data_IF_947777100255
#
_entry.id   IF_947777100255
#
_cell.length_a   1.000
_cell.length_b   1.000
_cell.length_c   1.000
_cell.angle_alpha   90.00
_cell.angle_beta   90.00
_cell.angle_gamma   90.00
#
_symmetry.space_group_name_H-M   'P 1'
#
loop_
_entity.id
_entity.type
_entity.pdbx_description
1 polymer ?
#
# COMPACT_ATOMS: atom_id res chain seq x y z
N UNK A 1 -0.99 -25.08 2.09
CA UNK A 1 0.20 -25.92 3.55
C UNK A 1 0.64 -24.35 3.96
N UNK A 2 0.49 -24.72 5.99
CA UNK A 2 0.78 -23.59 6.40
C UNK A 2 2.40 -23.46 6.35
N UNK A 3 3.06 -22.24 6.14
CA UNK A 3 4.49 -22.15 6.46
C UNK A 3 4.94 -21.94 7.73
N UNK A 4 5.22 -23.06 8.40
CA UNK A 4 6.29 -23.16 9.74
C UNK A 4 7.75 -22.13 9.66
N UNK A 5 7.62 -20.81 10.17
CA UNK A 5 8.82 -19.65 10.36
C UNK A 5 10.15 -20.13 11.05
N UNK A 6 9.47 -21.29 11.77
CA UNK A 6 10.97 -21.66 12.49
C UNK A 6 11.71 -22.53 12.22
N UNK A 7 11.19 -23.16 11.14
CA UNK A 7 11.87 -24.40 10.51
C UNK A 7 12.33 -23.86 9.06
N UNK A 8 13.32 -25.11 8.51
CA UNK A 8 13.56 -25.11 6.80
C UNK A 8 14.79 -23.49 6.42
N UNK A 9 14.53 -23.63 5.01
CA UNK A 9 15.79 -22.25 4.23
C UNK A 9 14.49 -21.02 4.59
N UNK A 10 15.47 -20.16 5.32
CA UNK A 10 15.12 -18.99 5.66
C UNK A 10 14.48 -18.11 4.25
N UNK A 11 15.05 -18.01 3.27
CA UNK A 11 14.80 -17.71 2.11
C UNK A 11 13.31 -18.32 1.17
N UNK A 12 13.12 -19.49 1.24
CA UNK A 12 11.91 -20.00 0.68
C UNK A 12 10.59 -19.78 1.96
N UNK A 13 10.52 -19.48 3.34
CA UNK A 13 10.21 -19.12 4.06
C UNK A 13 9.64 -17.41 3.50
N UNK A 14 10.36 -16.47 3.36
CA UNK A 14 10.44 -15.41 2.70
C UNK A 14 9.54 -14.83 0.97
N UNK A 15 10.28 -16.49 -0.05
CA UNK A 15 9.70 -15.85 -1.15
C UNK A 15 8.07 -16.69 -1.08
N UNK A 16 7.80 -17.54 0.03
CA UNK A 16 6.45 -18.42 0.07
C UNK A 16 5.73 -17.45 0.28
N UNK A 17 5.58 -16.24 1.62
CA UNK A 17 5.08 -14.94 2.18
C UNK A 17 5.02 -13.78 0.61
N UNK A 18 6.06 -13.77 0.14
CA UNK A 18 6.15 -12.47 -0.76
C UNK A 18 5.44 -12.77 -1.79
N UNK A 19 5.55 -13.97 -3.07
CA UNK A 19 4.74 -14.42 -3.87
C UNK A 19 3.31 -14.05 -3.73
N UNK A 20 2.98 -14.78 -3.00
CA UNK A 20 1.12 -14.91 -2.52
C UNK A 20 0.94 -12.83 -3.03
N UNK A 21 1.68 -12.23 -1.71
CA UNK A 21 1.58 -10.96 -2.06
C UNK A 21 1.15 -9.85 -2.98
N UNK A 22 2.65 -10.58 -3.87
CA UNK A 22 2.94 -9.73 -5.09
C UNK A 22 1.60 -9.97 -6.42
N UNK A 23 1.29 -11.50 -6.45
CA UNK A 23 0.28 -11.55 -7.26
C UNK A 23 -1.05 -11.09 -6.57
N UNK A 24 -1.18 -10.67 -5.55
CA UNK A 24 -2.26 -10.25 -4.88
C UNK A 24 -2.74 -8.97 -5.05
N UNK A 25 -1.27 -8.21 -4.95
CA UNK A 25 -1.29 -6.76 -5.90
C UNK A 25 -0.94 -6.40 -6.86
N UNK A 26 -0.66 -7.29 -7.69
CA UNK A 26 -0.83 -6.94 -9.25
C UNK A 26 -2.25 -7.66 -9.90
N UNK A 27 -2.98 -8.31 -9.42
CA UNK A 27 -4.27 -8.71 -9.21
C UNK A 27 -5.27 -7.00 -8.72
N UNK A 28 -4.50 -6.51 -7.90
CA UNK A 28 -5.30 -4.96 -7.48
C UNK A 28 -4.91 -4.07 -8.29
N UNK A 29 -4.04 -3.68 -8.93
CA UNK A 29 -3.55 -2.81 -9.38
C UNK A 29 -4.34 -2.95 -10.73
N UNK A 30 -4.61 -4.16 -11.60
CA UNK A 30 -5.50 -4.52 -12.77
C UNK A 30 -6.51 -4.48 -12.68
N UNK A 31 -6.81 -4.69 -11.59
CA UNK A 31 -8.57 -4.73 -11.08
C UNK A 31 -9.00 -2.91 -10.94
N UNK A 32 -8.42 -2.16 -10.40
CA UNK A 32 -8.25 -0.78 -10.46
C UNK A 32 -8.58 -0.54 -11.49
N UNK A 33 -7.58 -0.64 -12.75
CA UNK A 33 -7.69 -0.33 -13.74
C UNK A 33 -9.04 -0.93 -14.72
N UNK A 34 -9.55 -1.81 -14.22
CA UNK A 34 -10.12 -2.48 -15.68
C UNK A 34 -11.56 -1.59 -14.73
N UNK A 35 -11.68 -1.56 -13.64
CA UNK A 35 -13.27 -1.04 -13.03
C UNK A 35 -13.29 0.98 -13.52
N UNK A 36 -12.22 1.15 -13.43
CA UNK A 36 -12.23 2.44 -14.62
C UNK A 36 -12.45 2.69 -15.90
N UNK A 37 -12.26 1.56 -16.58
CA UNK A 37 -12.68 1.51 -18.21
C UNK A 37 -13.95 1.49 -18.48
N UNK A 38 -14.46 0.24 -17.34
CA UNK A 38 -15.98 0.25 -17.62
C UNK A 38 -16.62 1.74 -17.19
N UNK A 39 -16.23 2.28 -15.83
CA UNK A 39 -17.16 2.77 -15.96
C UNK A 39 -16.69 4.53 -16.74
N UNK A 40 -15.59 4.65 -17.33
CA UNK A 40 -15.54 5.46 -18.68
C UNK A 40 -15.67 5.14 -19.53
N UNK A 41 -16.40 4.10 -19.92
CA UNK A 41 -17.27 3.65 -21.67
C UNK A 41 -18.97 3.82 -21.45
N UNK A 42 -19.01 4.08 -19.87
CA UNK A 42 -20.58 4.86 -20.08
C UNK A 42 -20.96 5.45 -21.02
N UNK A 43 -22.35 5.12 -21.41
CA UNK A 43 -22.48 6.36 -22.59
C UNK A 43 -22.88 7.58 -22.32
N UNK A 44 -23.24 8.79 -23.01
CA UNK A 44 -22.99 10.20 -22.90
C UNK A 44 -22.47 10.62 -21.40
N UNK A 45 -22.75 9.51 -20.15
CA UNK A 45 -21.39 10.17 -18.88
C UNK A 45 -20.57 9.88 -18.48
N UNK A 46 -19.98 9.20 -19.40
CA UNK A 46 -18.38 8.21 -18.73
C UNK A 46 -17.13 9.20 -18.32
N UNK A 47 -17.13 10.24 -19.19
CA UNK A 47 -16.32 11.17 -18.82
C UNK A 47 -16.29 12.02 -17.04
N UNK A 48 -18.22 12.59 -17.64
CA UNK A 48 -18.40 13.20 -16.24
C UNK A 48 -18.61 12.28 -14.51
N UNK A 49 -18.47 10.82 -14.93
CA UNK A 49 -18.71 10.14 -14.38
C UNK A 49 -17.72 9.37 -13.37
N UNK A 50 -16.33 9.27 -14.45
CA UNK A 50 -14.70 8.61 -14.37
C UNK A 50 -14.47 10.07 -13.46
N UNK A 51 -14.67 11.55 -14.19
CA UNK A 51 -14.19 12.71 -13.00
C UNK A 51 -15.08 12.06 -11.79
N UNK A 52 -16.16 12.12 -11.97
CA UNK A 52 -17.10 12.16 -10.24
C UNK A 52 -15.90 11.20 -9.24
N UNK A 53 -15.95 9.62 -9.90
CA UNK A 53 -15.16 9.08 -9.21
C UNK A 53 -13.65 8.91 -8.86
N UNK A 54 -12.86 9.72 -9.35
CA UNK A 54 -11.49 10.33 -9.11
C UNK A 54 -11.79 11.11 -7.87
N UNK A 55 -12.73 12.20 -7.47
CA UNK A 55 -12.85 12.89 -6.56
C UNK A 55 -12.90 11.82 -5.30
N UNK A 56 -13.68 10.65 -5.34
CA UNK A 56 -13.99 10.23 -3.80
C UNK A 56 -12.60 9.18 -3.45
N UNK A 57 -11.26 9.07 -4.70
CA UNK A 57 -10.22 8.52 -4.24
C UNK A 57 -9.03 8.70 -3.43
N UNK A 58 -9.51 10.33 -3.02
CA UNK A 58 -8.77 10.70 -1.60
C UNK A 58 -9.20 10.39 -0.58
N UNK A 59 -10.50 10.04 -0.14
CA UNK A 59 -11.41 9.44 1.15
C UNK A 59 -11.03 7.90 0.87
N UNK A 60 -11.09 7.22 -0.31
CA UNK A 60 -10.61 5.76 -0.30
C UNK A 60 -9.15 5.59 0.51
N UNK A 61 -8.42 6.83 -0.05
CA UNK A 61 -7.10 6.67 0.18
C UNK A 61 -6.81 6.85 1.74
N UNK A 62 -7.77 7.75 2.38
CA UNK A 62 -8.03 8.04 3.86
C UNK A 62 -8.05 6.49 4.39
N UNK A 63 -9.11 6.18 4.38
CA UNK A 63 -10.03 5.25 4.69
C UNK A 63 -8.90 3.54 4.84
N UNK A 64 -7.80 3.63 3.66
CA UNK A 64 -6.89 2.81 3.48
C UNK A 64 -5.41 3.06 4.32
N UNK A 65 -5.58 4.31 4.63
CA UNK A 65 -4.58 4.86 6.12
C UNK A 65 -4.78 4.72 7.30
N UNK A 66 -6.19 4.81 7.82
CA UNK A 66 -6.63 4.29 9.24
C UNK A 66 -6.50 2.72 9.15
N UNK A 67 -6.74 1.97 8.11
CA UNK A 67 -6.71 0.57 7.86
C UNK A 67 -5.35 0.20 8.66
N UNK A 68 -4.22 0.68 7.53
CA UNK A 68 -2.70 0.54 7.91
C UNK A 68 -2.35 1.13 8.82
N UNK A 69 -3.08 2.03 9.86
CA UNK A 69 -2.71 2.24 10.93
C UNK A 69 -3.14 0.58 11.86
N UNK A 70 -3.58 0.14 11.95
CA UNK A 70 -3.74 -0.71 13.12
C UNK A 70 -3.38 -2.57 12.15
N UNK A 71 -3.57 -2.40 10.96
CA UNK A 71 -2.80 -3.52 10.93
C UNK A 71 -1.38 -4.24 10.27
N UNK A 72 -0.73 -2.69 9.93
CA UNK A 72 0.78 -2.17 10.20
C UNK A 72 1.37 -2.45 11.55
N UNK A 73 0.96 -1.54 12.40
CA UNK A 73 1.00 -1.65 13.80
C UNK A 73 1.13 -3.13 14.60
N UNK A 74 -0.65 -3.71 14.48
CA UNK A 74 -0.30 -5.15 14.68
C UNK A 74 0.40 -6.27 14.85
N UNK A 75 0.15 -6.35 13.15
CA UNK A 75 0.86 -7.82 12.67
C UNK A 75 2.28 -8.13 13.03
N UNK A 76 2.98 -7.11 13.10
CA UNK A 76 4.35 -7.26 13.73
C UNK A 76 4.35 -8.10 14.93
N UNK A 77 3.77 -6.92 15.87
CA UNK A 77 3.65 -7.24 17.38
C UNK A 77 2.98 -8.59 17.63
N UNK A 78 1.93 -9.40 16.70
CA UNK A 78 1.39 -10.61 16.53
C UNK A 78 2.53 -11.23 16.28
N UNK A 79 3.31 -10.93 15.45
CA UNK A 79 4.27 -12.27 14.85
C UNK A 79 5.28 -12.46 16.13
N UNK A 80 5.69 -11.78 16.74
CA UNK A 80 6.77 -11.67 17.69
C UNK A 80 6.02 -12.47 19.16
N UNK A 81 4.99 -12.24 18.94
CA UNK A 81 4.37 -12.59 20.19
C UNK A 81 3.59 -14.22 19.78
N UNK A 82 3.91 -15.04 18.52
CA UNK A 82 3.77 -15.89 18.27
C UNK A 82 5.18 -16.43 18.45
N UNK A 83 6.20 -16.29 17.73
CA UNK A 83 7.09 -16.23 17.68
C UNK A 83 8.16 -16.60 18.84
N UNK A 84 7.42 -16.19 20.42
CA UNK A 84 7.62 -16.32 21.48
C UNK A 84 6.87 -16.89 22.47
N UNK A 85 5.77 -17.96 21.79
CA UNK A 85 4.61 -19.22 22.07
C UNK A 85 3.60 -17.92 23.03
N UNK A 86 3.55 -16.58 23.11
CA UNK A 86 2.77 -16.39 23.92
C UNK A 86 1.76 -16.29 23.26
N UNK A 87 0.75 -17.00 23.26
CA UNK A 87 -0.57 -17.29 22.55
C UNK A 87 -1.42 -16.65 23.15
N UNK A 88 -1.79 -16.07 24.20
CA UNK A 88 -2.76 -15.38 25.19
C UNK A 88 -2.77 -14.09 24.58
N UNK A 89 -1.64 -13.38 24.42
CA UNK A 89 -1.02 -12.49 24.08
C UNK A 89 -0.62 -11.92 22.45
N UNK A 90 -0.94 -13.05 21.62
CA UNK A 90 -0.98 -12.89 20.11
C UNK A 90 -2.92 -13.07 20.19
N UNK A 91 -3.85 -13.59 20.62
CA UNK A 91 -5.22 -13.54 20.26
C UNK A 91 -5.48 -11.87 21.23
N UNK A 92 -4.70 -11.40 21.86
CA UNK A 92 -5.01 -10.41 22.66
C UNK A 92 -4.80 -9.09 21.23
N UNK A 93 -3.50 -9.18 20.86
CA UNK A 93 -3.51 -8.07 19.59
C UNK A 93 -4.60 -8.69 18.77
N UNK A 94 -4.65 -9.75 18.19
CA UNK A 94 -5.98 -10.03 17.19
C UNK A 94 -6.89 -9.18 17.74
N UNK A 95 -7.43 -9.47 18.43
CA UNK A 95 -9.08 -8.91 19.27
C UNK A 95 -9.00 -7.52 19.17
N UNK A 96 -7.63 -6.89 19.94
CA UNK A 96 -7.52 -5.43 19.72
C UNK A 96 -7.60 -4.81 18.31
N UNK A 97 -7.13 -5.07 17.50
CA UNK A 97 -7.26 -4.51 15.94
C UNK A 97 -8.11 -5.02 15.69
N UNK A 98 -9.29 -6.23 15.60
CA UNK A 98 -10.26 -5.59 15.27
C UNK A 98 -11.26 -5.20 16.25
N UNK A 99 -11.13 -4.54 17.08
CA UNK A 99 -12.48 -3.71 18.05
C UNK A 99 -12.07 -2.34 16.71
N UNK A 100 -10.64 -2.34 17.23
CA UNK A 100 -10.04 -1.05 16.46
C UNK A 100 -10.41 -0.70 14.82
N UNK A 101 -9.98 -1.42 13.98
CA UNK A 101 -10.98 -1.55 12.21
C UNK A 101 -12.10 -1.81 12.65
N UNK A 102 -12.90 -2.09 14.13
CA UNK A 102 -14.49 -1.91 13.53
C UNK A 102 -14.70 -0.54 13.89
N UNK A 103 -14.19 0.04 14.88
CA UNK A 103 -14.95 1.29 15.63
C UNK A 103 -14.40 2.15 14.67
N UNK A 104 -12.76 2.01 13.83
CA UNK A 104 -12.91 3.46 13.45
C UNK A 104 -13.90 3.40 11.78
N UNK A 105 -13.81 2.36 11.72
CA UNK A 105 -14.68 1.99 10.04
C UNK A 105 -15.96 2.67 10.15
N UNK A 106 -16.51 2.42 11.51
CA UNK A 106 -18.39 3.01 11.71
C UNK A 106 -17.47 4.70 11.83
N UNK A 107 -16.50 5.35 12.89
CA UNK A 107 -16.27 6.38 12.92
C UNK A 107 -16.09 7.29 11.46
N UNK A 108 -15.50 6.29 10.56
CA UNK A 108 -15.03 7.25 9.13
C UNK A 108 -16.32 6.97 8.37
N UNK A 109 -17.20 5.91 8.18
CA UNK A 109 -18.12 5.64 7.48
C UNK A 109 -19.11 7.50 7.92
N UNK A 110 -19.32 7.27 9.19
CA UNK A 110 -20.43 8.22 9.84
C UNK A 110 -19.60 10.05 9.35
N UNK A 111 -18.33 9.90 9.69
CA UNK A 111 -17.77 11.63 9.48
C UNK A 111 -17.63 11.54 7.88
N UNK A 112 -17.72 10.61 6.78
CA UNK A 112 -17.60 10.79 5.60
C UNK A 112 -19.00 11.26 5.04
N UNK A 113 -20.33 10.30 6.17
CA UNK A 113 -21.63 10.62 5.53
C UNK A 113 -21.75 12.21 6.23
N UNK A 114 -21.25 12.78 6.91
CA UNK A 114 -21.95 14.08 7.88
C UNK A 114 -20.87 15.26 6.48
N UNK A 115 -19.57 15.02 6.09
CA UNK A 115 -19.06 15.46 5.44
C UNK A 115 -18.71 15.41 3.98
N UNK A 116 -19.84 14.51 3.34
CA UNK A 116 -19.13 14.51 2.10
C UNK A 116 -19.46 15.39 0.95
N UNK A 117 -20.11 16.20 1.12
CA UNK A 117 -20.39 17.53 0.44
C UNK A 117 -19.26 18.65 0.09
N UNK A 118 -18.82 19.10 1.43
CA UNK A 118 -17.85 20.17 1.30
C UNK A 118 -16.43 19.24 0.86
N UNK A 119 -16.64 17.85 1.64
CA UNK A 119 -14.74 17.49 1.53
C UNK A 119 -14.84 17.26 -0.05
N UNK A 120 -15.82 16.61 -0.86
CA UNK A 120 -15.68 16.42 -2.44
C UNK A 120 -16.00 18.12 -3.26
N UNK A 121 -16.64 18.90 -2.84
CA UNK A 121 -16.13 19.80 -3.43
C UNK A 121 -14.66 20.60 -2.96
N UNK A 122 -13.93 20.80 -1.75
CA UNK A 122 -12.79 20.64 -1.37
C UNK A 122 -11.33 20.08 -2.26
N UNK A 123 -11.91 18.96 -2.52
CA UNK A 123 -11.43 18.13 -3.56
C UNK A 123 -11.76 18.60 -5.45
N UNK A 124 -12.13 19.70 -5.70
CA UNK A 124 -12.37 20.28 -6.64
C UNK A 124 -13.59 19.47 -7.34
N UNK A 125 -14.17 19.00 -7.03
CA UNK A 125 -16.02 18.84 -7.44
C UNK A 125 -16.92 19.79 -7.82
N UNK A 126 -17.20 19.67 -8.94
CA UNK A 126 -18.13 20.85 -9.73
C UNK A 126 -19.75 20.14 -9.59
N UNK A 127 -20.80 21.26 -9.56
CA UNK A 127 -22.31 20.62 -9.27
C UNK A 127 -22.43 19.40 -10.56
N UNK A 128 -21.65 19.22 -11.56
CA UNK A 128 -21.95 18.06 -12.31
C UNK A 128 -21.22 17.20 -12.29
N UNK A 129 -20.49 16.95 -11.45
CA UNK A 129 -19.09 16.10 -10.96
C UNK A 129 -19.59 15.39 -9.47
N UNK A 130 -20.12 16.63 -9.01
CA UNK A 130 -20.84 15.80 -7.37
C UNK A 130 -21.48 15.01 -7.69
N UNK A 131 -22.60 14.83 -8.60
CA UNK A 131 -23.88 14.30 -8.87
C UNK A 131 -23.37 12.89 -8.84
N UNK A 132 -22.07 12.37 -9.19
CA UNK A 132 -21.48 10.72 -9.86
C UNK A 132 -20.90 10.62 -8.58
N UNK A 133 -19.96 11.14 -8.09
CA UNK A 133 -18.92 11.02 -6.85
C UNK A 133 -19.94 10.67 -6.15
N UNK A 134 -20.84 11.47 -5.43
CA UNK A 134 -22.36 11.29 -4.06
C UNK A 134 -23.31 10.00 -4.69
N UNK A 135 -23.09 9.38 -6.25
CA UNK A 135 -23.92 8.23 -5.93
C UNK A 135 -22.91 6.89 -5.64
N UNK A 136 -21.36 7.23 -6.44
CA UNK A 136 -20.50 6.08 -5.80
C UNK A 136 -20.55 5.83 -4.01
N UNK A 137 -19.95 7.33 -3.25
CA UNK A 137 -19.49 7.70 -2.19
C UNK A 137 -20.51 7.00 -1.26
N UNK A 138 -22.03 7.09 -1.67
CA UNK A 138 -22.90 7.08 -0.33
C UNK A 138 -22.83 5.38 -0.35
N UNK A 139 -22.64 4.80 -1.52
CA UNK A 139 -22.53 3.28 -1.65
C UNK A 139 -21.54 2.50 -0.83
N UNK A 140 -20.68 2.88 -1.65
CA UNK A 140 -18.83 2.84 -1.25
C UNK A 140 -18.82 2.52 0.57
N UNK A 141 -19.04 3.70 0.69
CA UNK A 141 -19.28 3.79 2.26
C UNK A 141 -20.14 3.27 3.15
N UNK A 142 -21.06 2.39 3.31
CA UNK A 142 -21.38 1.35 3.49
C UNK A 142 -20.37 -0.29 3.63
N UNK A 143 -19.95 0.08 2.42
CA UNK A 143 -18.78 -1.26 2.36
C UNK A 143 -17.97 -0.85 2.93
N UNK A 144 -17.65 0.23 3.51
CA UNK A 144 -16.36 0.57 3.93
C UNK A 144 -15.94 -0.72 5.07
N UNK A 145 -16.72 -0.52 6.41
CA UNK A 145 -17.06 -1.67 7.07
C UNK A 145 -15.96 -3.07 6.79
N UNK A 146 -16.17 -3.91 5.78
CA UNK A 146 -16.11 -4.88 4.91
C UNK A 146 -15.05 -4.58 4.41
N UNK A 147 -14.41 -3.53 3.53
CA UNK A 147 -13.29 -3.32 3.31
C UNK A 147 -11.93 -3.15 4.50
N UNK A 148 -12.15 -2.30 5.58
CA UNK A 148 -11.32 -1.94 6.58
C UNK A 148 -11.08 -3.39 7.10
N UNK A 149 -12.07 -4.44 7.17
CA UNK A 149 -11.91 -5.70 8.49
C UNK A 149 -11.26 -6.63 7.42
N UNK A 150 -11.82 -6.61 6.02
CA UNK A 150 -10.85 -7.85 4.86
C UNK A 150 -9.27 -7.53 4.71
N UNK A 151 -9.37 -6.05 4.52
CA UNK A 151 -7.68 -5.77 3.89
C UNK A 151 -6.98 -5.59 5.33
N UNK A 152 -7.85 -5.41 6.72
CA UNK A 152 -6.58 -4.91 7.97
C UNK A 152 -6.79 -6.88 8.44
N UNK A 153 -7.30 -7.54 8.27
CA UNK A 153 -7.09 -8.85 8.98
C UNK A 153 -6.49 -9.57 7.98
N UNK A 154 -5.79 -9.36 6.65
CA UNK A 154 -5.24 -10.11 5.94
C UNK A 154 -3.86 -10.31 6.23
N UNK A 155 -3.07 -9.37 6.88
CA UNK A 155 -2.24 -9.28 7.41
C UNK A 155 -1.70 -10.38 8.41
N UNK A 156 -2.97 -10.83 9.13
CA UNK A 156 -3.20 -11.60 10.21
C UNK A 156 -3.04 -13.20 9.59
N UNK A 157 -3.44 -13.26 8.44
CA UNK A 157 -3.63 -14.51 7.75
C UNK A 157 -2.43 -14.99 7.27
N UNK A 158 -1.62 -14.00 6.71
CA UNK A 158 -0.56 -14.21 6.56
C UNK A 158 0.47 -14.66 7.54
N UNK A 159 0.62 -13.64 8.58
CA UNK A 159 0.92 -14.12 9.66
C UNK A 159 1.28 -15.18 10.24
N UNK A 160 0.06 -16.01 9.83
CA UNK A 160 0.11 -17.38 10.76
C UNK A 160 0.19 -18.24 9.70
N UNK A 161 1.19 -17.82 8.68
CA UNK A 161 1.38 -18.66 7.45
C UNK A 161 0.59 -19.55 6.20
N UNK A 162 -0.74 -18.87 6.54
CA UNK A 162 -1.14 -19.00 5.23
C UNK A 162 -1.30 -17.97 4.25
N UNK A 163 -0.22 -17.58 3.70
CA UNK A 163 -0.05 -16.04 2.62
C UNK A 163 -1.08 -16.77 1.35
N UNK A 164 -1.38 -18.16 0.86
CA UNK A 164 -2.06 -18.49 -0.16
C UNK A 164 -3.87 -18.19 0.28
N UNK A 165 -4.21 -18.28 1.37
CA UNK A 165 -5.19 -17.76 2.03
C UNK A 165 -5.39 -16.58 1.49
N UNK A 166 -4.26 -15.50 2.34
CA UNK A 166 -4.66 -14.13 1.85
C UNK A 166 -4.60 -13.55 1.34
N UNK A 167 -3.85 -14.19 -0.32
CA UNK A 167 -4.10 -13.99 -1.98
C UNK A 167 -4.90 -14.21 -1.97
N UNK A 168 -6.33 -15.24 -1.51
CA UNK A 168 -7.65 -15.74 -2.22
C UNK A 168 -8.50 -14.50 -1.98
N UNK A 169 -8.02 -13.81 -0.71
CA UNK A 169 -9.00 -12.83 -0.19
C UNK A 169 -9.01 -11.56 -1.16
N UNK A 170 -7.74 -11.21 -1.67
CA UNK A 170 -7.82 -10.01 -2.82
C UNK A 170 -8.57 -10.63 -3.95
N UNK A 171 -8.30 -12.12 -4.46
CA UNK A 171 -8.48 -12.32 -5.62
C UNK A 171 -9.81 -12.77 -5.83
N UNK A 172 -10.46 -13.31 -4.99
CA UNK A 172 -11.98 -13.48 -4.73
C UNK A 172 -13.10 -12.28 -4.95
N UNK A 173 -12.04 -10.72 -4.23
CA UNK A 173 -12.71 -9.82 -4.19
C UNK A 173 -12.61 -9.29 -5.83
N UNK A 174 -11.88 -9.40 -6.16
CA UNK A 174 -11.36 -8.55 -7.54
C UNK A 174 -11.99 -9.62 -8.42
N UNK A 175 -12.18 -11.01 -8.73
CA UNK A 175 -12.90 -11.74 -9.38
C UNK A 175 -14.40 -11.16 -9.62
N UNK A 176 -14.70 -11.52 -8.37
CA UNK A 176 -16.44 -10.94 -7.96
C UNK A 176 -16.41 -9.33 -8.90
N UNK A 177 -16.18 -8.39 -8.21
CA UNK A 177 -15.95 -7.56 -8.55
C UNK A 177 -15.87 -7.25 -10.31
N UNK A 178 -14.92 -7.36 -10.89
CA UNK A 178 -14.54 -7.97 -12.33
C UNK A 178 -15.76 -8.25 -13.43
N UNK A 179 -16.36 -9.14 -12.47
CA UNK A 179 -18.02 -10.16 -13.54
C UNK A 179 -19.16 -9.46 -12.70
N UNK A 180 -19.55 -9.14 -11.63
CA UNK A 180 -20.54 -7.85 -11.32
C UNK A 180 -20.32 -6.32 -11.73
N UNK A 181 -19.21 -5.74 -12.10
CA UNK A 181 -19.50 -4.46 -12.71
C UNK A 181 -19.94 -4.41 -14.02
N UNK A 182 -19.85 -5.54 -15.13
CA UNK A 182 -20.53 -5.07 -16.21
C UNK A 182 -22.16 -5.83 -16.11
N UNK A 183 -22.03 -6.63 -15.12
CA UNK A 183 -23.80 -6.78 -14.73
C UNK A 183 -24.58 -5.93 -14.46
N UNK A 184 -24.15 -4.87 -13.66
CA UNK A 184 -24.78 -4.05 -12.92
C UNK A 184 -24.39 -2.61 -13.37
N UNK A 185 -23.59 -2.43 -14.12
CA UNK A 185 -23.22 -0.88 -14.72
C UNK A 185 -24.18 -1.10 -16.23
N UNK A 186 -23.82 -2.42 -17.10
CA UNK A 186 -24.27 -2.19 -18.60
C UNK A 186 -26.01 -3.33 -18.63
N UNK A 187 -25.95 -4.55 -17.75
CA UNK A 187 -26.88 -5.34 -17.81
C UNK A 187 -28.20 -4.73 -17.56
N UNK A 188 -27.85 -3.90 -16.15
CA UNK A 188 -28.88 -3.80 -14.98
C UNK A 188 -29.19 -2.19 -15.71
N UNK A 189 -28.47 -1.46 -15.79
CA UNK A 189 -28.09 -0.25 -16.34
C UNK A 189 -28.32 0.25 -15.07
N UNK A 190 -27.73 0.46 -14.53
CA UNK A 190 -27.39 1.38 -12.84
C UNK A 190 -26.12 2.54 -12.44
N UNK A 191 -25.41 2.18 -14.06
CA UNK A 191 -24.29 2.85 -14.10
C UNK A 191 -23.08 3.04 -12.87
N UNK A 192 -22.89 4.52 -12.17
CA UNK A 192 -21.99 4.51 -11.24
C UNK A 192 -22.91 3.88 -10.01
N UNK A 193 -23.94 3.71 -9.88
CA UNK A 193 -24.59 3.06 -8.78
C UNK A 193 -24.25 1.45 -8.59
N UNK A 194 -23.95 1.07 -9.93
CA UNK A 194 -23.64 -0.59 -10.16
C UNK A 194 -22.47 -0.72 -9.78
N UNK A 195 -21.63 -0.07 -10.51
CA UNK A 195 -19.93 0.00 -9.87
C UNK A 195 -19.81 -0.13 -8.49
N UNK A 196 -20.54 0.98 -7.90
CA UNK A 196 -20.83 0.93 -6.11
C UNK A 196 -21.07 -0.34 -5.66
N UNK A 197 -22.19 -0.67 -5.79
CA UNK A 197 -23.18 -2.00 -5.33
C UNK A 197 -22.07 -3.35 -5.66
N UNK A 198 -21.09 -3.48 -6.63
CA UNK A 198 -20.44 -4.34 -7.34
C UNK A 198 -19.30 -4.44 -6.34
N UNK A 199 -18.42 -3.34 -5.78
CA UNK A 199 -17.11 -2.88 -5.10
C UNK A 199 -17.64 -3.42 -3.77
N UNK A 200 -19.31 -2.96 -3.44
CA UNK A 200 -19.43 -3.47 -1.61
C UNK A 200 -19.89 -4.74 -1.65
N UNK A 201 -20.10 -5.29 -2.66
CA UNK A 201 -20.65 -7.10 -2.79
C UNK A 201 -19.35 -7.24 -2.60
N UNK A 202 -18.46 -7.16 -3.90
CA UNK A 202 -16.98 -7.86 -3.41
C UNK A 202 -16.49 -8.05 -2.38
N UNK A 203 -16.22 -6.52 -1.66
CA UNK A 203 -15.50 -6.26 -0.67
C UNK A 203 -16.10 -6.89 0.61
N UNK A 204 -17.60 -7.46 0.61
CA UNK A 204 -18.64 -8.58 1.75
C UNK A 204 -18.41 -9.41 1.66
N UNK A 205 -18.02 -10.42 0.20
CA UNK A 205 -17.35 -11.90 -0.33
C UNK A 205 -15.88 -11.87 0.76
N UNK A 206 -15.03 -10.84 0.67
CA UNK A 206 -13.44 -10.87 0.66
C UNK A 206 -13.40 -11.03 2.09
N UNK A 207 -14.24 -10.15 2.54
CA UNK A 207 -14.68 -10.16 4.56
C UNK A 207 -15.22 -11.78 4.85
N UNK A 208 -16.46 -11.79 3.64
CA UNK A 208 -16.89 -13.31 4.58
C UNK A 208 -15.54 -14.47 4.63
N UNK A 209 -14.48 -14.25 3.79
CA UNK A 209 -13.65 -15.14 2.81
C UNK A 209 -12.57 -15.21 4.54
N UNK A 210 -12.18 -13.74 5.21
CA UNK A 210 -11.48 -13.96 5.94
C UNK A 210 -11.90 -13.97 7.23
N UNK A 211 -13.23 -13.22 7.85
CA UNK A 211 -14.44 -14.41 8.86
C UNK A 211 -14.40 -15.77 9.22
N UNK A 212 -14.66 -16.70 8.03
CA UNK A 212 -14.74 -17.87 7.78
C UNK A 212 -13.38 -18.74 7.72
N UNK A 213 -12.10 -18.00 7.97
CA UNK A 213 -10.60 -18.17 8.26
C UNK A 213 -10.43 -18.39 9.71
N UNK A 214 -10.45 -16.98 10.58
CA UNK A 214 -10.91 -16.93 11.82
C UNK A 214 -11.74 -17.63 12.69
N UNK A 215 -12.62 -17.93 12.02
CA UNK A 215 -13.85 -19.14 12.99
C UNK A 215 -13.64 -20.35 12.53
N UNK A 216 -12.83 -20.83 11.52
CA UNK A 216 -12.72 -21.89 10.93
C UNK A 216 -11.35 -22.82 12.19
N UNK A 217 -11.73 -24.03 11.95
CA UNK A 217 -10.43 -24.81 12.76
C UNK A 217 -9.50 -24.95 11.94
N UNK A 218 -8.69 -24.61 11.26
CA UNK A 218 -7.36 -24.41 10.71
C UNK A 218 -6.87 -23.32 11.45
N UNK A 219 -7.32 -22.46 11.67
CA UNK A 219 -6.50 -21.06 12.35
C UNK A 219 -6.18 -21.36 13.97
N UNK A 220 -4.84 -20.97 14.41
CA UNK A 220 -4.74 -21.39 16.16
C UNK A 220 -5.23 -20.19 16.71
N UNK A 221 -5.22 -19.33 16.36
CA UNK A 221 -5.44 -17.90 17.05
C UNK A 221 -7.12 -17.50 16.62
N UNK A 222 -8.03 -17.43 17.00
CA UNK A 222 -9.70 -17.24 16.87
C UNK A 222 -9.68 -16.03 17.38
N UNK A 223 -10.54 -15.17 16.94
CA UNK A 223 -10.81 -14.22 17.76
C UNK A 223 -11.81 -14.30 18.73
N UNK A 224 -11.66 -14.02 19.91
CA UNK A 224 -12.05 -14.19 21.28
C UNK A 224 -13.03 -12.77 21.81
N UNK A 225 -14.24 -12.93 22.09
CA UNK A 225 -15.01 -12.24 22.53
C UNK A 225 -14.21 -11.28 23.88
N UNK A 226 -13.91 -11.75 24.78
CA UNK A 226 -12.85 -11.12 25.75
C UNK A 226 -11.93 -10.14 25.40
N UNK A 227 -11.15 -10.39 24.18
CA UNK A 227 -10.29 -10.01 24.00
C UNK A 227 -10.91 -8.64 22.95
N UNK A 228 -11.76 -8.68 22.60
CA UNK A 228 -12.54 -7.07 21.66
C UNK A 228 -12.60 -6.23 22.89
N UNK A 229 -12.51 -6.26 24.28
CA UNK A 229 -12.35 -5.46 25.19
C UNK A 229 -11.17 -4.15 24.84
N UNK A 230 -11.13 -3.20 24.67
CA UNK A 230 -9.84 -2.03 24.43
C UNK A 230 -9.48 -2.03 25.33
N UNK A 231 -7.73 -2.69 25.94
CA UNK A 231 -6.89 -2.31 26.49
C UNK A 231 -5.80 -0.83 26.18
N UNK A 232 -5.93 0.01 26.80
CA UNK A 232 -5.21 1.16 26.91
C UNK A 232 -3.99 0.82 26.55
N UNK A 233 -3.05 0.06 26.97
CA UNK A 233 -2.05 -0.13 26.77
C UNK A 233 -1.39 -0.92 25.56
N UNK A 234 -2.28 -2.11 24.82
CA UNK A 234 -2.27 -2.51 24.06
C UNK A 234 -2.25 -1.83 22.82
N UNK A 235 -3.36 -0.94 22.75
CA UNK A 235 -3.79 0.00 21.85
C UNK A 235 -2.73 0.94 21.18
N UNK A 236 -2.50 1.65 22.34
CA UNK A 236 -1.19 2.41 22.64
C UNK A 236 0.64 1.97 21.87
N UNK A 237 0.54 0.83 21.85
CA UNK A 237 1.51 -0.36 21.17
C UNK A 237 1.27 -0.06 19.59
N UNK A 238 0.08 -0.82 19.65
CA UNK A 238 -0.42 -0.43 18.07
C UNK A 238 -0.67 0.21 17.17
N UNK A 239 -1.12 1.25 17.58
CA UNK A 239 -1.22 2.57 17.37
C UNK A 239 0.55 3.26 17.29
N UNK A 240 1.15 3.24 18.08
CA UNK A 240 2.58 3.73 17.77
C UNK A 240 3.16 3.25 17.05
N UNK A 241 3.74 2.11 16.78
CA UNK A 241 3.96 1.09 16.00
C UNK A 241 3.49 1.39 14.13
N UNK A 242 2.00 1.55 14.13
CA UNK A 242 1.32 1.73 12.87
C UNK A 242 1.34 2.92 12.31
N UNK A 243 1.41 3.93 13.22
CA UNK A 243 1.88 5.37 12.89
C UNK A 243 2.92 5.54 11.27
N UNK A 244 3.69 4.60 11.67
CA UNK A 244 4.86 4.63 10.58
C UNK A 244 4.03 4.46 9.04
N UNK A 245 3.35 3.63 8.52
CA UNK A 245 2.08 3.17 7.73
C UNK A 245 1.24 4.12 7.21
N UNK A 246 0.23 4.68 8.56
CA UNK A 246 -0.29 6.01 8.49
C UNK A 246 0.72 7.29 7.61
N UNK A 247 1.34 7.36 7.89
CA UNK A 247 2.77 8.74 7.91
C UNK A 247 2.91 8.49 6.29
N UNK A 248 3.13 7.18 5.79
CA UNK A 248 3.78 6.59 4.95
C UNK A 248 2.94 6.87 3.50
N UNK A 249 1.07 6.95 4.14
CA UNK A 249 0.76 6.69 2.70
C UNK A 249 0.13 8.44 2.84
N UNK A 250 -0.29 8.88 3.81
CA UNK A 250 -0.26 10.38 3.94
C UNK A 250 1.21 11.53 3.63
N UNK A 251 2.13 11.16 3.70
CA UNK A 251 3.47 11.56 2.35
C UNK A 251 3.23 11.73 1.25
N UNK A 252 3.54 10.38 0.96
CA UNK A 252 2.79 10.13 -0.63
C UNK A 252 2.42 10.93 -1.39
N UNK A 253 0.78 10.95 -0.71
CA UNK A 253 -0.05 11.75 -1.05
C UNK A 253 0.08 13.48 -0.70
N UNK A 254 0.90 13.93 0.14
CA UNK A 254 1.48 15.51 -0.41
C UNK A 254 2.97 15.60 -1.13
N UNK A 255 3.17 14.41 -1.37
CA UNK A 255 4.55 14.64 -2.58
C UNK A 255 4.17 14.38 -3.79
N UNK A 256 2.88 13.92 -3.83
CA UNK A 256 1.84 14.14 -5.15
C UNK A 256 1.64 15.09 -5.69
N UNK A 257 1.11 15.45 -4.67
CA UNK A 257 -0.01 17.21 -4.60
C UNK A 257 1.18 17.98 -5.15
N UNK A 258 2.88 17.96 -4.35
CA UNK A 258 3.59 18.75 -4.72
C UNK A 258 4.50 18.92 -5.68
N UNK A 259 4.92 17.48 -6.53
CA UNK A 259 5.36 17.26 -7.69
C UNK A 259 4.39 17.64 -9.20
N UNK A 260 2.73 17.41 -8.81
CA UNK A 260 2.25 18.01 -9.83
C UNK A 260 1.99 19.37 -9.94
N UNK A 261 1.72 19.87 -8.71
CA UNK A 261 2.02 21.59 -8.52
C UNK A 261 2.99 21.85 -9.63
N UNK A 262 4.02 21.44 -9.12
CA UNK A 262 5.47 22.05 -9.46
C UNK A 262 5.47 21.74 -10.75
N UNK A 263 4.83 20.46 -11.75
CA UNK A 263 5.23 20.53 -13.13
C UNK A 263 4.55 20.91 -13.86
N UNK A 264 3.14 21.35 -13.38
CA UNK A 264 2.39 22.44 -13.68
C UNK A 264 2.89 23.67 -13.80
N UNK A 265 3.70 24.33 -12.92
CA UNK A 265 3.94 25.63 -13.01
C UNK A 265 5.02 25.86 -14.22
N UNK A 266 5.69 25.09 -14.33
CA UNK A 266 7.27 24.51 -15.03
C UNK A 266 7.00 23.78 -16.40
N UNK A 267 6.49 23.48 -16.57
CA UNK A 267 6.84 22.22 -17.92
C UNK A 267 4.48 22.07 -18.19
N UNK A 268 3.51 22.90 -17.67
CA UNK A 268 2.10 22.34 -18.04
C UNK A 268 1.63 20.85 -17.94
N UNK A 269 0.92 20.90 -18.70
CA UNK A 269 -0.17 19.48 -18.22
C UNK A 269 0.80 18.49 -19.47
N UNK A 270 1.20 18.90 -20.14
CA UNK A 270 2.01 17.79 -20.73
C UNK A 270 3.10 17.32 -19.20
N UNK A 271 3.77 17.68 -18.77
CA UNK A 271 4.83 17.36 -18.44
C UNK A 271 3.90 16.61 -17.00
N UNK A 272 2.60 17.17 -16.44
CA UNK A 272 1.69 16.44 -14.89
C UNK A 272 1.13 15.24 -15.97
N UNK A 273 0.76 14.86 -16.91
CA UNK A 273 0.68 13.83 -17.82
C UNK A 273 2.03 12.74 -17.65
N UNK A 274 2.93 13.12 -18.40
CA UNK A 274 4.38 12.38 -18.51
C UNK A 274 4.49 11.88 -16.50
N UNK A 275 4.37 12.54 -15.67
CA UNK A 275 4.43 12.25 -14.39
C UNK A 275 3.65 11.14 -14.12
N UNK A 276 1.99 11.15 -14.73
CA UNK A 276 1.21 10.42 -14.68
C UNK A 276 1.33 9.06 -15.07
N UNK A 277 2.38 9.14 -16.01
CA UNK A 277 2.79 7.74 -16.32
C UNK A 277 4.00 7.37 -15.68
N UNK A 278 4.86 8.07 -15.36
CA UNK A 278 5.85 7.89 -14.74
C UNK A 278 5.71 7.42 -13.36
N UNK A 279 4.59 7.83 -12.53
CA UNK A 279 3.77 7.07 -11.62
C UNK A 279 3.52 5.82 -11.72
N UNK A 280 3.01 5.45 -13.10
CA UNK A 280 1.95 4.21 -13.22
C UNK A 280 2.78 3.04 -13.22
N UNK A 281 4.23 3.12 -13.84
CA UNK A 281 5.67 2.07 -14.56
C UNK A 281 6.35 2.43 -12.82
N UNK A 282 6.53 3.20 -12.07
CA UNK A 282 7.07 3.16 -10.47
C UNK A 282 6.05 2.14 -9.75
N UNK A 283 4.50 2.73 -10.11
CA UNK A 283 4.11 1.37 -9.42
C UNK A 283 4.10 -0.12 -9.52
N UNK A 284 4.02 -0.26 -10.93
CA UNK A 284 4.27 -1.71 -10.88
C UNK A 284 5.58 -1.91 -11.08
N UNK A 285 6.75 -1.38 -11.25
CA UNK A 285 7.79 -1.62 -10.71
C UNK A 285 8.32 -1.71 -9.63
N UNK A 286 7.59 -0.98 -8.64
CA UNK A 286 8.07 -1.42 -6.97
C UNK A 286 7.42 -2.28 -6.62
N UNK A 287 6.35 -3.01 -7.16
CA UNK A 287 5.48 -4.13 -6.25
C UNK A 287 6.42 -5.42 -5.78
N UNK A 288 7.03 -5.96 -6.61
CA UNK A 288 7.76 -7.18 -5.96
C UNK A 288 8.93 -6.57 -5.07
N UNK A 289 9.67 -5.48 -4.71
CA UNK A 289 10.61 -5.24 -4.21
C UNK A 289 9.67 -5.09 -2.81
N UNK A 290 8.81 -3.91 -2.97
CA UNK A 290 7.54 -4.05 -1.75
C UNK A 290 7.57 -4.97 -0.91
N UNK A 291 6.64 -6.08 -1.99
CA UNK A 291 5.93 -7.42 -1.25
C UNK A 291 7.03 -8.22 -0.68
N UNK A 292 8.37 -7.97 -1.42
CA UNK A 292 9.74 -8.50 -0.84
C UNK A 292 9.60 -8.41 0.66
N UNK A 293 9.84 -7.08 0.87
CA UNK A 293 9.90 -6.28 2.06
C UNK A 293 8.45 -6.97 2.82
N UNK A 294 7.56 -6.74 2.86
CA UNK A 294 6.45 -7.17 3.55
C UNK A 294 6.09 -8.59 3.33
N UNK A 295 6.99 -9.05 2.74
CA UNK A 295 6.37 -11.21 2.90
C UNK A 295 7.27 -11.06 4.29
N UNK A 296 8.60 -10.09 4.15
CA UNK A 296 9.37 -10.92 5.02
C UNK A 296 8.97 -10.19 6.64
N UNK A 297 8.29 -9.70 6.82
CA UNK A 297 7.47 -8.81 8.41
C UNK A 297 7.75 -9.86 9.14
N UNK A 298 6.25 -11.27 8.47
CA UNK A 298 6.22 -11.91 9.41
C UNK A 298 7.26 -13.16 9.60
N UNK A 299 8.16 -13.23 9.00
CA UNK A 299 9.46 -14.42 8.82
C UNK A 299 10.52 -13.59 10.29
N UNK A 300 10.80 -12.44 9.86
CA UNK A 300 11.50 -11.54 10.59
C UNK A 300 10.88 -11.45 12.13
N UNK A 301 9.82 -11.01 12.64
CA UNK A 301 8.66 -10.96 13.70
C UNK A 301 8.72 -12.13 14.63
N UNK A 302 8.34 -12.98 14.22
CA UNK A 302 8.47 -14.48 14.40
C UNK A 302 9.53 -15.08 14.77
N UNK A 303 10.79 -15.23 14.46
CA UNK A 303 12.14 -15.31 14.36
C UNK A 303 12.77 -14.54 15.86
N UNK A 304 12.72 -13.14 15.39
CA UNK A 304 12.79 -12.40 16.63
C UNK A 304 12.15 -12.44 18.04
N UNK A 305 10.79 -13.06 17.85
CA UNK A 305 10.02 -12.97 18.82
C UNK A 305 10.55 -14.94 19.67
N UNK A 306 10.77 -15.57 18.74
CA UNK A 306 11.58 -16.61 19.18
C UNK A 306 12.88 -16.73 19.39
N UNK A 307 13.64 -15.29 19.70
CA UNK A 307 15.19 -15.17 19.52
C UNK A 307 15.65 -16.65 18.80
N UNK A 308 15.83 -17.12 17.40
CA UNK A 308 16.54 -17.30 16.78
C UNK A 308 17.06 -16.05 15.37
N UNK A 309 17.92 -15.25 16.33
CA UNK A 309 18.39 -13.84 15.80
C UNK A 309 19.97 -14.54 14.18
N UNK A 310 20.27 -15.30 14.54
CA UNK A 310 20.77 -15.64 12.71
C UNK A 310 19.58 -16.18 11.95
N UNK A 311 18.33 -16.44 11.83
CA UNK A 311 17.43 -17.00 11.15
C UNK A 311 16.63 -14.92 10.70
N UNK A 312 16.62 -14.44 11.68
CA UNK A 312 16.61 -13.22 11.69
C UNK A 312 17.70 -12.46 10.82
N UNK A 313 18.97 -12.73 10.67
CA UNK A 313 20.03 -12.20 10.26
C UNK A 313 20.11 -12.51 8.78
N UNK A 314 19.63 -14.14 8.35
CA UNK A 314 19.59 -14.76 7.47
C UNK A 314 18.20 -14.12 6.50
N UNK A 315 17.32 -13.33 7.01
CA UNK A 315 15.97 -13.08 6.56
C UNK A 315 16.69 -11.52 5.84
N UNK A 316 17.06 -11.24 6.59
CA UNK A 316 17.35 -9.70 6.36
C UNK A 316 18.75 -9.94 4.76
N UNK A 317 19.68 -10.33 5.35
CA UNK A 317 20.56 -10.12 3.87
C UNK A 317 19.78 -10.73 2.72
N UNK A 318 19.20 -12.06 2.95
CA UNK A 318 18.22 -12.11 1.86
C UNK A 318 17.44 -11.87 0.73
N UNK A 319 16.73 -10.85 1.63
CA UNK A 319 15.82 -9.46 1.28
C UNK A 319 16.64 -8.56 0.83
N UNK A 320 17.60 -7.86 1.31
CA UNK A 320 18.30 -6.80 0.90
C UNK A 320 19.15 -7.48 -0.42
N UNK A 321 19.47 -8.87 -0.78
CA UNK A 321 20.44 -9.09 -1.85
C UNK A 321 19.26 -9.01 -3.01
N UNK A 322 18.51 -10.00 -3.24
CA UNK A 322 17.03 -10.60 -3.64
C UNK A 322 16.14 -8.81 -4.49
N UNK A 323 16.18 -7.65 -2.99
CA UNK A 323 15.16 -6.99 -3.07
C UNK A 323 16.98 -6.38 -4.13
N UNK A 324 17.28 -5.71 -4.02
CA UNK A 324 18.35 -4.85 -4.75
C UNK A 324 18.96 -5.28 -6.05
N UNK A 325 19.18 -6.99 -6.21
CA UNK A 325 18.93 -7.58 -7.25
C UNK A 325 17.83 -7.05 -8.04
N UNK A 326 16.92 -7.52 -7.88
CA UNK A 326 15.53 -7.14 -8.61
C UNK A 326 15.27 -5.42 -9.71
N UNK A 327 15.53 -4.77 -7.87
CA UNK A 327 15.25 -3.56 -8.13
C UNK A 327 16.67 -2.88 -9.52
N UNK A 328 17.64 -3.31 -9.38
CA UNK A 328 18.89 -3.29 -10.21
C UNK A 328 18.09 -3.77 -11.95
N UNK A 329 17.50 -4.49 -11.99
CA UNK A 329 17.22 -5.59 -12.97
C UNK A 329 16.39 -3.90 -13.73
N UNK A 330 15.19 -4.07 -12.84
CA UNK A 330 13.95 -2.77 -13.02
C UNK A 330 15.00 -1.75 -13.45
N UNK A 331 15.29 -0.77 -12.83
CA UNK A 331 16.21 -0.04 -13.13
C UNK A 331 16.57 0.02 -14.25
N UNK A 332 17.78 -1.20 -14.77
CA UNK A 332 18.36 -1.30 -15.92
C UNK A 332 17.44 -1.64 -17.26
N UNK A 333 15.89 -2.01 -16.96
CA UNK A 333 15.50 -2.02 -18.12
C UNK A 333 13.99 -1.09 -18.69
N UNK A 334 14.30 0.18 -17.76
CA UNK A 334 13.65 1.48 -18.05
C UNK A 334 14.85 2.06 -18.40
N UNK A 335 16.11 2.28 -18.28
CA UNK A 335 17.24 2.97 -18.88
C UNK A 335 17.71 2.52 -20.04
N UNK A 336 17.28 1.20 -20.46
CA UNK A 336 17.71 0.96 -21.62
C UNK A 336 16.42 0.46 -22.96
N UNK A 337 15.08 0.52 -22.36
CA UNK A 337 13.75 0.51 -22.91
C UNK A 337 12.64 1.36 -22.38
N UNK A 338 13.08 2.96 -22.41
CA UNK A 338 12.56 3.68 -21.91
C UNK A 338 11.39 4.34 -23.06
N UNK A 339 11.65 4.37 -24.36
CA UNK A 339 10.28 4.60 -25.30
C UNK A 339 9.60 3.82 -25.49
N UNK A 340 9.89 2.17 -25.33
CA UNK A 340 9.17 1.43 -25.44
C UNK A 340 8.13 1.22 -24.18
N UNK A 341 8.48 1.53 -23.13
CA UNK A 341 7.70 1.50 -21.50
C UNK A 341 6.94 2.52 -21.66
N UNK A 342 7.28 3.66 -22.24
CA UNK A 342 6.22 4.54 -22.92
C UNK A 342 5.20 4.74 -23.79
N UNK A 343 5.43 3.77 -25.27
CA UNK A 343 4.51 3.96 -25.62
C UNK A 343 3.39 3.14 -25.54
N UNK A 344 3.85 1.95 -24.32
CA UNK A 344 2.17 1.32 -23.92
C UNK A 344 1.40 2.28 -22.93
N UNK A 345 1.75 3.29 -22.53
CA UNK A 345 0.60 4.42 -21.77
C UNK A 345 0.04 5.50 -22.80
N UNK A 346 0.88 5.87 -24.06
CA UNK A 346 0.64 6.88 -25.20
C UNK A 346 1.38 6.64 -26.08
N UNK A 347 0.25 7.04 -27.12
CA UNK A 347 0.93 7.44 -28.64
C UNK A 347 1.18 8.58 -28.84
N UNK A 348 1.08 9.71 -28.21
CA UNK A 348 2.04 10.85 -28.31
C UNK A 348 3.10 11.06 -28.31
N UNK A 349 3.67 11.34 -29.74
CA UNK A 349 4.90 11.30 -29.53
C UNK A 349 5.68 12.40 -28.99
N UNK A 350 5.19 13.00 -28.92
CA UNK A 350 5.93 14.96 -28.55
C UNK A 350 5.68 14.11 -26.44
N UNK A 351 4.69 13.67 -26.21
CA UNK A 351 5.03 13.16 -24.67
C UNK A 351 5.97 11.97 -24.61
N UNK A 352 5.90 11.06 -25.77
CA UNK A 352 6.80 10.03 -25.58
C UNK A 352 8.22 10.78 -25.45
N UNK A 353 8.51 11.49 -26.75
CA UNK A 353 10.26 12.33 -26.64
C UNK A 353 10.72 13.07 -25.20
N UNK A 354 9.75 13.98 -24.60
CA UNK A 354 9.86 14.72 -24.02
C UNK A 354 9.95 13.16 -22.38
N UNK A 355 9.22 12.74 -22.66
CA UNK A 355 9.22 11.40 -21.19
C UNK A 355 10.42 10.58 -21.48
N UNK A 356 10.77 10.48 -22.30
CA UNK A 356 12.20 9.37 -22.30
C UNK A 356 13.47 10.13 -21.26
N UNK A 357 13.39 11.53 -21.10
CA UNK A 357 14.61 12.30 -20.60
C UNK A 357 13.91 12.38 -19.10
N UNK A 358 12.87 12.72 -18.82
CA UNK A 358 12.00 12.59 -17.76
C UNK A 358 12.08 10.86 -17.28
N UNK A 359 11.39 10.26 -17.81
CA UNK A 359 11.73 8.53 -17.52
C UNK A 359 12.97 8.14 -16.69
N UNK A 360 14.27 8.43 -17.48
CA UNK A 360 15.50 8.01 -17.07
C UNK A 360 16.14 9.37 -15.52
N UNK A 361 15.87 10.45 -15.74
CA UNK A 361 16.12 11.11 -14.71
C UNK A 361 15.67 10.28 -12.96
N UNK A 362 13.71 10.38 -13.49
CA UNK A 362 13.03 10.33 -12.32
C UNK A 362 13.60 8.75 -11.74
N UNK A 363 14.24 7.68 -12.64
CA UNK A 363 14.46 6.29 -12.43
C UNK A 363 16.09 6.12 -11.88
N UNK A 364 16.96 7.08 -12.05
CA UNK A 364 18.03 6.94 -11.56
C UNK A 364 18.48 7.20 -10.47
N UNK A 365 18.93 5.73 -10.09
CA UNK A 365 19.44 5.11 -8.70
C UNK A 365 18.14 4.42 -7.91
N UNK A 366 16.75 4.05 -8.88
CA UNK A 366 15.57 3.39 -8.70
C UNK A 366 16.26 2.09 -7.40
N UNK A 367 17.41 1.76 -7.55
CA UNK A 367 18.20 0.49 -6.83
C UNK A 367 18.07 0.75 -5.43
N UNK A 368 18.47 1.79 -5.13
CA UNK A 368 18.44 2.58 -3.78
C UNK A 368 17.29 2.13 -3.21
N UNK A 369 16.43 2.27 -3.90
CA UNK A 369 14.68 2.18 -3.01
C UNK A 369 14.33 0.64 -2.24
N UNK A 370 15.67 -0.17 -2.73
CA UNK A 370 15.41 -1.69 -1.95
C UNK A 370 16.14 -1.54 -0.72
N UNK A 371 16.84 -0.97 -0.71
CA UNK A 371 17.91 0.03 1.16
C UNK A 371 16.59 0.33 1.96
N UNK A 372 15.62 1.27 1.52
CA UNK A 372 14.54 1.66 2.35
C UNK A 372 13.50 0.58 2.37
N UNK A 373 12.90 0.12 1.72
CA UNK A 373 12.25 -1.14 1.59
C UNK A 373 12.47 -2.11 2.71
N UNK A 374 13.76 -2.29 3.11
CA UNK A 374 14.72 -3.48 3.99
C UNK A 374 14.53 -2.82 4.68
N UNK A 375 15.32 -1.83 5.39
CA UNK A 375 14.69 -0.64 6.38
C UNK A 375 13.91 -0.77 6.72
N UNK A 376 12.85 -0.31 6.36
CA UNK A 376 11.54 0.08 6.35
C UNK A 376 10.73 -1.12 7.14
N UNK A 377 10.84 -2.78 6.44
CA UNK A 377 10.12 -3.69 6.83
C UNK A 377 10.77 -4.47 8.10
N UNK A 378 12.20 -3.87 7.97
CA UNK A 378 12.46 -4.47 9.49
C UNK A 378 12.24 -3.45 10.74
N UNK A 379 12.52 -2.61 10.30
CA UNK A 379 11.98 -1.20 11.81
C UNK A 379 10.97 -1.75 12.01
N UNK A 380 9.81 -1.89 10.98
CA UNK A 380 8.45 -2.43 11.58
C UNK A 380 8.47 -3.37 12.35
N UNK A 381 8.70 -4.81 11.52
CA UNK A 381 9.00 -6.11 11.85
C UNK A 381 9.54 -5.89 13.65
N UNK A 382 10.85 -5.73 14.12
CA UNK A 382 11.11 -5.50 15.12
C UNK A 382 10.55 -4.61 15.96
N UNK A 383 9.45 -4.28 15.54
CA UNK A 383 8.90 -3.25 16.82
C UNK A 383 9.40 -2.15 16.64
N UNK A 384 10.49 -1.28 15.61
CA UNK A 384 11.00 -0.28 16.32
C UNK A 384 10.23 1.17 15.52
N UNK A 385 9.49 1.43 16.31
CA UNK A 385 8.28 2.48 15.70
C UNK A 385 8.34 4.07 15.13
N UNK A 386 9.57 4.22 16.49
CA UNK A 386 10.35 5.31 16.30
C UNK A 386 11.01 5.61 14.89
N UNK A 387 11.88 4.38 14.61
CA UNK A 387 12.71 4.68 13.39
C UNK A 387 12.12 4.77 12.36
N UNK A 388 10.87 3.75 11.63
CA UNK A 388 10.18 3.28 11.13
C UNK A 388 9.16 4.56 10.35
N UNK A 389 8.79 5.57 11.98
CA UNK A 389 8.15 6.96 11.24
C UNK A 389 9.17 8.07 10.98
N UNK A 390 10.30 7.70 11.57
CA UNK A 390 11.28 8.86 11.56
C UNK A 390 11.58 9.23 9.98
N UNK A 391 11.85 7.58 9.07
CA UNK A 391 12.65 7.77 7.92
C UNK A 391 10.74 7.60 6.54
N UNK A 392 10.44 7.20 6.99
CA UNK A 392 9.00 7.68 6.36
C UNK A 392 8.99 9.08 6.12
N UNK A 393 8.99 9.85 6.89
CA UNK A 393 8.90 11.45 6.91
C UNK A 393 10.04 11.84 6.57
N UNK A 394 11.46 11.50 6.81
CA UNK A 394 12.55 12.35 6.45
C UNK A 394 13.19 12.49 4.89
N UNK A 395 12.58 10.99 4.58
CA UNK A 395 12.97 10.76 2.89
C UNK A 395 11.72 11.72 2.06
N UNK A 396 10.53 11.51 2.29
CA UNK A 396 9.39 12.34 1.66
C UNK A 396 9.08 13.64 2.10
N UNK A 397 8.87 13.90 3.45
CA UNK A 397 8.77 15.42 3.71
C UNK A 397 10.02 16.26 3.65
N UNK A 398 11.11 15.69 4.29
CA UNK A 398 12.08 16.36 4.69
C UNK A 398 13.35 16.54 3.46
N UNK A 399 13.38 15.23 2.43
CA UNK A 399 13.98 15.34 1.30
C UNK A 399 13.59 15.63 0.01
N UNK A 400 12.42 14.87 -0.35
CA UNK A 400 11.76 14.82 -1.23
C UNK A 400 10.67 16.24 -1.64
N UNK A 401 9.90 16.85 -0.82
CA UNK A 401 9.40 18.03 -0.75
C UNK A 401 10.08 19.41 -0.95
N UNK A 402 11.15 19.32 -0.43
CA UNK A 402 11.82 20.66 -0.54
C UNK A 402 12.49 20.85 -1.77
N UNK A 403 13.35 19.45 -1.80
CA UNK A 403 14.41 19.25 -3.22
C UNK A 403 13.04 19.58 -4.40
N UNK A 404 11.36 18.97 -4.93
CA UNK A 404 10.88 19.21 -6.08
C UNK A 404 10.59 21.36 -6.01
N UNK A 405 10.47 21.58 -4.64
CA UNK A 405 10.66 23.10 -4.64
C UNK A 405 11.79 23.88 -5.36
N UNK A 406 13.07 23.22 -4.65
CA UNK A 406 13.79 24.49 -4.84
C UNK A 406 14.71 23.94 -5.87
N UNK A 407 14.81 22.49 -6.33
CA UNK A 407 15.70 22.46 -7.41
C UNK A 407 15.17 23.12 -8.87
N UNK A 408 13.47 23.27 -8.83
CA UNK A 408 13.01 24.16 -10.20
C UNK A 408 13.70 25.25 -9.90
N UNK A 409 13.53 26.26 -8.82
CA UNK A 409 13.20 27.68 -8.52
C UNK A 409 15.06 27.91 -9.01
N UNK A 410 15.74 26.64 -8.78
CA UNK A 410 17.48 26.83 -9.17
C UNK A 410 17.98 26.99 -10.43
N UNK A 411 17.06 27.19 -11.19
CA UNK A 411 17.12 26.56 -13.26
C UNK A 411 16.76 25.69 -13.49
N UNK A 412 16.39 24.55 -12.76
CA UNK A 412 16.69 23.22 -13.25
C UNK A 412 15.57 23.04 -14.11
N UNK A 413 14.05 23.58 -13.40
CA UNK A 413 13.01 23.99 -14.06
C UNK A 413 12.19 22.40 -13.83
N UNK A 414 11.95 21.94 -14.88
CA UNK A 414 10.99 20.60 -14.58
C UNK A 414 12.27 19.51 -14.35
N UNK A 415 13.25 19.50 -14.71
CA UNK A 415 13.81 18.63 -14.78
C UNK A 415 14.21 18.19 -12.46
N UNK A 416 14.15 19.80 -12.33
CA UNK A 416 14.65 19.72 -11.11
C UNK A 416 13.70 18.92 -10.26
N UNK A 417 12.29 18.81 -10.67
CA UNK A 417 11.21 17.50 -10.14
C UNK A 417 11.18 16.64 -10.23
N UNK A 418 11.64 16.19 -10.95
CA UNK A 418 12.35 14.77 -11.54
C UNK A 418 13.75 14.09 -10.51
N UNK A 419 14.71 14.91 -10.69
CA UNK A 419 15.84 14.76 -10.10
C UNK A 419 15.13 14.06 -8.19
N UNK A 420 14.55 15.11 -7.75
CA UNK A 420 13.97 14.98 -6.36
C UNK A 420 14.12 13.70 -5.85
N UNK A 421 13.56 12.60 -7.00
CA UNK A 421 12.87 11.44 -6.10
C UNK A 421 14.03 10.46 -6.08
N UNK A 422 14.93 10.16 -7.42
CA UNK A 422 16.37 9.39 -6.75
C UNK A 422 17.12 9.72 -6.26
N UNK A 423 17.77 11.41 -6.04
CA UNK A 423 18.38 11.98 -4.95
C UNK A 423 17.61 11.84 -3.07
N UNK A 424 16.36 11.35 -2.79
CA UNK A 424 15.86 10.45 -1.92
C UNK A 424 16.07 9.56 -1.89
N UNK A 425 15.89 8.68 -2.44
CA UNK A 425 15.91 6.85 -2.85
C UNK A 425 17.40 6.87 -2.51
N UNK A 426 18.64 7.49 -2.74
CA UNK A 426 19.69 7.71 -2.56
C UNK A 426 20.28 8.13 -1.09
N UNK A 427 19.89 9.20 -0.82
CA UNK A 427 20.04 9.49 0.42
C UNK A 427 19.27 8.95 1.54
N UNK A 428 17.99 8.63 1.56
CA UNK A 428 16.80 7.96 2.70
C UNK A 428 16.97 6.71 2.51
N UNK A 429 17.06 5.74 1.37
CA UNK A 429 17.40 4.80 1.34
C UNK A 429 18.82 4.30 1.98
N UNK A 430 19.71 4.82 1.32
CA UNK A 430 21.31 4.69 2.46
C UNK A 430 21.21 4.96 3.79
N UNK A 431 20.38 5.84 4.09
CA UNK A 431 20.49 5.88 5.66
C UNK A 431 19.44 5.07 6.60
N UNK A 432 18.31 4.85 5.96
CA UNK A 432 17.46 3.92 6.43
C UNK A 432 18.39 2.53 6.76
N UNK A 433 18.99 1.84 5.71
CA UNK A 433 19.66 0.53 5.86
C UNK A 433 20.83 0.88 6.62
N UNK A 434 21.68 2.07 6.45
CA UNK A 434 23.24 2.00 7.37
C UNK A 434 22.21 1.93 9.11
N UNK A 435 21.10 2.93 9.29
CA UNK A 435 20.98 2.56 10.26
C UNK A 435 20.27 1.43 11.10
N UNK A 436 19.73 0.74 9.99
CA UNK A 436 19.24 -0.87 10.23
C UNK A 436 20.21 -1.23 10.64
N UNK A 437 21.25 -1.72 9.65
CA UNK A 437 22.72 -2.11 9.89
C UNK A 437 23.29 -2.40 11.48
N UNK A 438 23.68 -0.69 11.93
CA UNK A 438 24.30 -0.13 13.14
C UNK A 438 23.49 -0.39 13.75
N UNK A 439 22.27 -0.30 13.89
CA UNK A 439 20.98 -0.55 15.54
C UNK A 439 20.23 -1.51 15.51
N UNK A 440 20.49 -2.49 14.52
CA UNK A 440 19.47 -3.75 14.83
C UNK A 440 20.44 -5.29 14.62
N UNK A 441 20.90 -4.54 13.14
CA UNK A 441 21.86 -6.37 12.80
C UNK A 441 22.93 -6.36 13.16
N UNK A 442 23.84 -5.17 13.39
CA UNK A 442 25.10 -5.73 14.42
C UNK A 442 24.44 -6.17 15.77
N UNK A 443 23.52 -5.73 16.39
CA UNK A 443 23.09 -6.27 17.64
C UNK A 443 22.28 -6.76 17.83
N UNK A 444 22.03 -7.62 17.02
CA UNK A 444 21.31 -8.89 17.69
C UNK A 444 22.33 -10.05 18.12
N UNK A 445 21.81 -10.43 19.42
CA UNK A 445 23.06 -11.91 20.23
C UNK A 445 23.05 -12.90 18.92
N UNK A 446 24.33 -13.31 19.48
CA UNK A 446 24.25 -14.31 18.60
C UNK A 446 23.71 -15.74 18.79
#
# INVERSE_FOLDING_TARGET
MQSDFSQGKVWKNVINQAIPLMVAQLIQILYNVVDRIYIGHLPVIGSNALTGIGLVFPITTLVAAFTNLFSTGGVPLFSMARGAKEEKKAELILGQVVSLLFITSLALMALCYIFKRPVLFLFGASEETYVYADQYLKIYLLGTIFSVLSTGLNGFINAQGYPKKGMMTVMLGAIINLILDPVFIYGLHMGVYGAAIATVISQGVSFMWVLSFFMGKKTFYHIKKENLILKAGMVGKITSLGISGFVMQGTNCLVQVVCNKMLFMYGGDMYVGIMTVINSVREILSVPGSTLGSGAQPVLGYNYGAKQYERVRKAIRFTAAIGFLYMLIAWLAVIIFPKEILSVFTTDKAMIVSGEHALKLYFFGFFFMSFQFVGQSTFTALGCAKRAVFFSIFRKVIIVVPLTIILPMLGLGVEGVFIAEPVSNAIGGLASFTTMYFTLYKKLPE
#
